data_IF_552115029075
#
_entry.id   IF_552115029075
#
_cell.length_a   1.000
_cell.length_b   1.000
_cell.length_c   1.000
_cell.angle_alpha   90.00
_cell.angle_beta   90.00
_cell.angle_gamma   90.00
#
_symmetry.space_group_name_H-M   'P 1'
#
loop_
_entity.id
_entity.type
_entity.pdbx_description
1 polymer ?
#
# COMPACT_ATOMS: atom_id res chain seq x y z
N UNK A 1 -4.18 5.12 16.11
CA UNK A 1 -3.82 5.18 14.77
C UNK A 1 -4.36 5.75 14.10
N UNK A 2 -4.46 6.71 13.04
CA UNK A 2 -5.44 7.40 12.96
C UNK A 2 -4.88 8.06 11.28
N UNK A 3 -5.54 8.15 10.36
CA UNK A 3 -5.04 8.29 8.81
C UNK A 3 -6.30 9.16 7.92
N UNK A 4 -5.64 10.08 7.24
CA UNK A 4 -6.52 10.95 6.22
C UNK A 4 -5.48 11.13 5.16
N UNK A 5 -6.47 10.30 3.98
CA UNK A 5 -6.12 10.35 2.72
C UNK A 5 -6.85 10.99 1.81
N UNK A 6 -6.33 11.59 0.69
CA UNK A 6 -7.03 12.07 -0.68
C UNK A 6 -6.02 11.81 -1.32
N UNK A 7 -7.19 11.38 -3.14
CA UNK A 7 -6.90 11.28 -4.18
C UNK A 7 -7.40 12.31 -5.22
N UNK A 8 -6.39 12.46 -6.33
CA UNK A 8 -7.03 12.74 -7.55
C UNK A 8 -6.29 11.38 -9.00
N UNK A 9 -7.30 10.98 -9.63
CA UNK A 9 -7.52 10.33 -10.81
C UNK A 9 -7.51 11.08 -12.22
N UNK A 10 -7.09 10.27 -13.18
CA UNK A 10 -7.94 10.56 -14.29
C UNK A 10 -7.10 9.71 -15.42
N UNK A 11 -8.04 9.32 -16.45
CA UNK A 11 -8.34 8.69 -17.29
C UNK A 11 -8.40 8.90 -18.72
N UNK A 12 -8.06 8.47 -19.79
CA UNK A 12 -7.98 8.87 -20.99
C UNK A 12 -7.84 7.45 -21.56
N UNK A 13 -9.09 7.44 -22.60
CA UNK A 13 -8.80 6.41 -23.77
C UNK A 13 -8.75 7.30 -25.28
N UNK A 14 -8.06 7.01 -25.95
CA UNK A 14 -7.72 7.52 -27.68
C UNK A 14 -8.23 5.80 -28.93
N UNK A 15 -9.04 6.48 -29.54
CA UNK A 15 -9.01 5.40 -30.75
C UNK A 15 -7.77 5.98 -31.86
N UNK A 16 -6.90 4.81 -31.89
CA UNK A 16 -6.65 5.18 -33.16
C UNK A 16 -6.66 4.42 -34.81
N UNK A 17 -7.64 3.79 -34.26
CA UNK A 17 -8.46 3.54 -35.35
C UNK A 17 -9.95 2.14 -34.39
N UNK A 18 -10.90 1.84 -35.44
CA UNK A 18 -11.84 1.66 -34.66
C UNK A 18 -11.29 0.32 -34.14
N UNK A 19 -10.21 -0.84 -34.74
CA UNK A 19 -9.40 -1.87 -34.44
C UNK A 19 -8.69 -1.35 -32.98
N UNK A 20 -8.03 -0.28 -33.02
CA UNK A 20 -6.68 -0.07 -32.05
C UNK A 20 -7.33 1.15 -31.29
N UNK A 21 -6.88 0.83 -29.60
CA UNK A 21 -7.22 1.99 -28.53
C UNK A 21 -6.06 1.61 -27.49
N UNK A 22 -5.91 2.94 -27.17
CA UNK A 22 -4.89 3.09 -26.02
C UNK A 22 -5.85 3.42 -24.57
N UNK A 23 -5.86 3.29 -23.55
CA UNK A 23 -6.67 3.46 -22.36
C UNK A 23 -5.08 4.05 -21.60
N UNK A 24 -4.71 5.09 -21.16
CA UNK A 24 -3.85 6.12 -20.10
C UNK A 24 -4.55 6.29 -18.64
N UNK A 25 -4.10 5.90 -17.91
CA UNK A 25 -4.57 6.55 -16.76
C UNK A 25 -3.50 6.99 -15.54
N UNK A 26 -3.85 7.27 -14.35
CA UNK A 26 -2.93 7.84 -13.69
C UNK A 26 -3.69 8.56 -12.33
N UNK A 27 -3.40 7.95 -10.82
CA UNK A 27 -3.55 7.76 -9.83
C UNK A 27 -2.63 8.97 -8.85
N UNK A 28 -3.11 10.20 -8.47
CA UNK A 28 -1.77 10.48 -7.26
C UNK A 28 -2.44 10.40 -6.27
N UNK A 29 -1.90 9.59 -5.05
CA UNK A 29 -2.47 9.56 -3.60
C UNK A 29 -1.88 10.16 -2.58
N UNK A 30 -2.31 11.44 -1.57
CA UNK A 30 -1.22 11.71 -0.66
C UNK A 30 -1.96 10.95 0.67
N UNK A 31 -1.04 10.43 1.48
CA UNK A 31 -1.87 9.44 2.94
C UNK A 31 -0.90 9.64 3.68
N UNK A 32 -1.86 10.65 4.62
CA UNK A 32 -1.20 11.13 6.08
C UNK A 32 -1.52 10.32 7.39
N UNK A 33 -0.13 9.38 7.68
CA UNK A 33 -0.60 8.75 8.89
C UNK A 33 -0.05 8.92 9.77
N UNK A 34 -0.52 8.88 10.68
CA UNK A 34 -0.02 9.40 12.56
C UNK A 34 -0.75 8.25 13.79
N UNK A 35 0.42 8.11 14.58
CA UNK A 35 0.25 6.68 15.49
C UNK A 35 0.60 7.09 16.98
N UNK A 36 -0.25 6.93 17.88
CA UNK A 36 0.77 7.05 18.98
C UNK A 36 0.57 5.78 20.34
N UNK A 37 1.28 5.29 20.59
CA UNK A 37 1.87 3.97 21.25
C UNK A 37 1.97 4.14 21.99
N UNK A 38 1.51 4.05 23.40
CA UNK A 38 1.81 4.40 24.70
C UNK A 38 1.82 2.45 25.33
N UNK A 39 2.86 1.93 25.70
CA UNK A 39 3.00 0.81 26.84
C UNK A 39 3.56 0.99 27.89
N UNK A 40 2.94 -0.28 29.03
CA UNK A 40 3.64 -0.50 30.09
C UNK A 40 3.50 -1.56 30.62
N UNK A 41 4.18 -2.00 31.39
CA UNK A 41 3.74 -3.88 32.13
C UNK A 41 2.74 -2.83 33.36
N UNK A 42 1.95 -3.86 33.78
CA UNK A 42 1.00 -4.15 34.71
C UNK A 42 1.25 -5.16 35.81
N UNK A 43 1.24 -5.30 37.09
CA UNK A 43 1.18 -6.38 37.85
C UNK A 43 -0.66 -6.25 38.40
N UNK A 44 -1.10 -7.15 38.32
CA UNK A 44 -2.01 -7.64 39.29
C UNK A 44 -3.75 -7.52 38.38
N UNK A 45 -3.39 -7.39 37.19
CA UNK A 45 -4.15 -7.44 36.30
C UNK A 45 -4.07 -6.48 35.41
N UNK A 46 -5.23 -6.19 33.95
CA UNK A 46 -5.07 -5.31 33.15
C UNK A 46 -4.91 -3.93 33.21
N UNK A 47 -4.51 -3.46 31.90
CA UNK A 47 -4.49 -1.53 32.42
C UNK A 47 -5.75 -1.29 32.47
N UNK A 48 -5.94 -0.20 33.80
CA UNK A 48 -6.36 0.69 33.89
C UNK A 48 -7.90 0.97 32.54
N UNK A 49 -6.55 2.08 31.96
CA UNK A 49 -6.90 2.25 30.85
C UNK A 49 -8.42 1.29 29.66
N UNK A 50 -8.22 -0.05 30.03
CA UNK A 50 -9.17 -1.10 29.24
C UNK A 50 -9.79 -1.76 30.29
N UNK A 51 -10.49 -0.54 31.52
CA UNK A 51 -11.20 -1.28 32.50
C UNK A 51 -10.28 -2.51 33.44
N UNK A 52 -9.63 -2.36 33.52
CA UNK A 52 -8.34 -3.52 34.33
C UNK A 52 -8.27 -2.87 36.09
N UNK A 53 -7.29 -3.57 36.74
CA UNK A 53 -6.87 -3.06 38.39
C UNK A 53 -5.52 -2.91 38.26
N UNK A 54 -4.91 -3.40 37.06
CA UNK A 54 -3.63 -3.62 37.53
C UNK A 54 -2.86 -2.50 38.02
N UNK A 55 -1.85 -2.37 38.52
CA UNK A 55 -0.71 -1.38 38.75
C UNK A 55 0.55 -1.13 38.17
N UNK A 56 0.71 0.27 37.23
CA UNK A 56 2.14 -0.02 36.42
C UNK A 56 2.90 -0.22 37.54
N UNK A 57 4.14 -1.09 36.43
CA UNK A 57 5.06 -1.61 37.08
C UNK A 57 6.74 -0.96 36.24
N UNK A 58 7.18 0.06 36.74
CA UNK A 58 8.35 0.47 36.50
C UNK A 58 8.22 1.13 34.95
N UNK A 59 8.97 1.68 33.97
CA UNK A 59 8.70 3.02 33.01
C UNK A 59 8.04 2.31 32.17
N UNK A 60 7.71 3.42 30.85
CA UNK A 60 6.80 2.87 29.78
C UNK A 60 7.88 2.54 28.96
N UNK A 61 7.36 0.93 28.48
CA UNK A 61 8.28 0.08 27.53
C UNK A 61 7.61 0.72 26.05
N UNK A 62 7.12 1.67 25.67
CA UNK A 62 6.84 2.40 24.77
C UNK A 62 5.78 3.95 24.68
N UNK A 63 6.21 4.92 24.35
CA UNK A 63 5.83 6.18 24.26
C UNK A 63 5.80 6.83 23.23
N UNK A 64 5.39 6.47 22.28
CA UNK A 64 6.16 6.86 20.43
C UNK A 64 4.73 7.57 20.29
N UNK A 65 5.06 8.56 19.55
CA UNK A 65 3.97 9.41 18.71
C UNK A 65 5.21 10.09 17.18
N UNK A 66 4.12 9.50 16.06
CA UNK A 66 4.71 9.83 14.73
C UNK A 66 3.40 10.08 13.97
N UNK A 67 4.16 11.04 13.08
CA UNK A 67 3.46 10.74 11.65
C UNK A 67 4.22 11.47 10.24
N UNK A 68 3.69 10.67 9.55
CA UNK A 68 4.00 10.64 7.98
C UNK A 68 2.91 10.64 6.71
N UNK A 69 3.70 11.37 5.78
CA UNK A 69 3.01 11.56 4.77
C UNK A 69 3.30 10.62 3.42
N UNK A 70 2.82 9.60 2.91
CA UNK A 70 3.03 9.26 1.68
C UNK A 70 2.33 9.73 0.41
N UNK A 71 3.29 9.87 -0.50
CA UNK A 71 2.76 10.40 -2.00
C UNK A 71 3.02 9.48 -2.82
N UNK A 72 2.24 9.25 -3.25
CA UNK A 72 2.26 8.04 -4.60
C UNK A 72 1.61 8.10 -5.86
N UNK A 73 2.27 7.82 -6.94
CA UNK A 73 1.56 8.17 -8.37
C UNK A 73 1.60 6.71 -8.70
N UNK A 74 0.30 6.27 -9.04
CA UNK A 74 0.29 4.91 -9.63
C UNK A 74 0.11 5.20 -11.01
N UNK A 75 0.72 5.11 -12.11
CA UNK A 75 -0.07 5.16 -13.70
C UNK A 75 -0.64 3.57 -13.85
N UNK A 76 -1.39 3.73 -14.97
CA UNK A 76 -1.63 2.55 -15.72
C UNK A 76 -2.25 2.17 -17.50
N UNK A 77 -1.50 1.44 -17.92
CA UNK A 77 -1.31 2.06 -19.43
C UNK A 77 -2.23 0.26 -19.79
N UNK A 78 -2.80 0.48 -20.80
CA UNK A 78 -3.41 -0.72 -21.59
C UNK A 78 -3.28 -0.35 -23.11
N UNK A 79 -3.43 -1.20 -23.87
CA UNK A 79 -3.00 -0.86 -25.38
C UNK A 79 -4.01 -2.22 -25.77
N UNK A 80 -5.51 -2.19 -26.43
CA UNK A 80 -6.22 -2.60 -27.07
C UNK A 80 -6.18 -2.85 -28.26
N UNK A 81 -6.07 -4.41 -29.23
CA UNK A 81 -6.66 -4.42 -30.37
C UNK A 81 -7.80 -5.44 -30.23
N UNK A 82 -8.69 -5.53 -31.25
CA UNK A 82 -10.41 -5.52 -31.53
C UNK A 82 -9.87 -5.98 -33.19
N UNK A 83 -9.61 -7.12 -33.64
CA UNK A 83 -9.42 -7.13 -35.50
C UNK A 83 -11.38 -8.10 -35.86
N UNK A 84 -12.19 -7.60 -34.70
CA UNK A 84 -13.46 -7.85 -34.97
C UNK A 84 -14.21 -7.66 -33.82
N UNK A 85 -15.29 -7.47 -33.36
CA UNK A 85 -16.51 -7.49 -32.44
C UNK A 85 -16.14 -8.61 -31.40
N UNK A 86 -15.61 -9.74 -32.29
CA UNK A 86 -15.79 -10.97 -31.44
C UNK A 86 -14.07 -11.12 -30.66
N UNK A 87 -13.23 -10.76 -31.15
CA UNK A 87 -11.79 -11.11 -30.04
C UNK A 87 -11.15 -9.59 -30.05
N UNK A 88 -10.57 -9.81 -28.87
CA UNK A 88 -9.85 -8.43 -28.25
C UNK A 88 -8.41 -9.30 -27.68
N UNK A 89 -7.70 -8.59 -28.21
CA UNK A 89 -6.43 -8.67 -27.65
C UNK A 89 -5.62 -7.61 -26.61
N UNK A 90 -4.49 -7.29 -25.56
CA UNK A 90 -4.69 -6.61 -24.62
C UNK A 90 -3.27 -6.73 -24.29
N UNK A 91 -2.53 -6.03 -24.10
CA UNK A 91 -1.23 -5.74 -23.23
C UNK A 91 -1.50 -4.53 -22.17
N UNK A 92 -1.00 -4.81 -20.76
CA UNK A 92 -1.42 -3.72 -20.11
C UNK A 92 0.11 -3.77 -19.16
N UNK A 93 0.22 -2.17 -18.82
CA UNK A 93 0.82 -1.97 -17.42
C UNK A 93 0.19 -1.09 -16.05
N UNK A 94 0.57 -1.53 -15.13
CA UNK A 94 0.19 -0.73 -14.11
C UNK A 94 1.32 -0.84 -13.10
N UNK A 95 0.76 0.32 -12.26
CA UNK A 95 1.82 0.22 -10.63
C UNK A 95 0.50 0.46 -9.74
N UNK A 96 0.98 -0.53 -8.49
CA UNK A 96 0.41 -0.21 -7.20
C UNK A 96 1.17 0.25 -6.19
N UNK A 97 0.60 0.54 -4.64
CA UNK A 97 0.88 0.29 -3.72
C UNK A 97 0.06 0.15 -2.47
N UNK A 98 0.83 -0.70 -1.51
CA UNK A 98 0.09 -0.79 -0.55
C UNK A 98 0.76 0.22 0.49
N UNK A 99 -0.11 1.05 1.48
CA UNK A 99 0.33 2.39 2.06
C UNK A 99 1.47 1.90 3.45
N UNK A 100 2.21 2.92 3.60
CA UNK A 100 2.95 2.36 4.62
C UNK A 100 2.62 3.04 6.08
N UNK A 101 3.28 3.28 7.36
CA UNK A 101 2.55 3.84 8.18
C UNK A 101 3.48 3.24 9.96
N UNK A 102 2.78 2.98 10.57
CA UNK A 102 3.52 2.83 12.10
C UNK A 102 3.46 1.72 12.22
N UNK A 103 4.25 0.49 13.07
CA UNK A 103 3.96 -1.00 14.04
C UNK A 103 3.62 -0.21 15.02
N UNK A 104 2.11 -0.40 15.51
CA UNK A 104 1.81 -0.62 16.84
C UNK A 104 2.44 -1.58 17.83
N UNK A 105 2.80 -2.69 17.48
CA UNK A 105 3.40 -3.58 18.32
C UNK A 105 4.42 -2.95 18.75
N UNK A 106 5.46 -2.30 18.26
CA UNK A 106 6.57 -1.94 18.11
C UNK A 106 6.70 -1.55 19.74
N UNK A 107 8.24 -1.79 20.28
CA UNK A 107 8.59 -1.14 21.69
C UNK A 107 9.82 0.08 21.39
N UNK A 108 9.34 0.83 22.22
CA UNK A 108 10.76 1.75 21.91
C UNK A 108 11.79 1.50 22.41
N UNK A 109 12.16 0.81 23.54
CA UNK A 109 12.50 0.21 24.35
C UNK A 109 13.62 -1.05 23.36
N UNK A 110 13.23 -0.77 22.37
CA UNK A 110 13.48 -2.55 21.92
C UNK A 110 14.36 -1.59 20.24
N UNK A 111 14.06 -0.38 19.99
CA UNK A 111 14.60 0.66 18.67
C UNK A 111 16.00 0.22 19.01
N UNK A 112 16.95 -0.03 17.67
CA UNK A 112 18.16 0.04 17.64
C UNK A 112 19.30 1.31 17.86
N UNK A 113 19.84 1.22 18.63
CA UNK A 113 21.47 2.19 18.82
C UNK A 113 21.81 2.57 17.80
N UNK A 114 21.27 2.78 16.84
CA UNK A 114 22.34 3.09 15.64
C UNK A 114 23.73 3.95 15.54
N UNK A 115 23.70 5.22 16.53
CA UNK A 115 24.77 5.98 16.19
C UNK A 115 26.02 5.17 17.73
N UNK A 116 25.69 4.09 18.44
CA UNK A 116 26.20 3.79 19.26
C UNK A 116 26.33 4.35 20.46
N UNK A 117 25.68 5.73 21.46
CA UNK A 117 25.59 6.30 22.02
C UNK A 117 25.23 5.99 23.34
N UNK A 118 24.33 4.58 23.19
CA UNK A 118 24.19 4.35 24.62
C UNK A 118 22.33 4.74 25.05
N UNK A 119 21.94 5.70 24.26
CA UNK A 119 20.52 6.26 24.15
C UNK A 119 19.77 5.96 22.80
N UNK A 120 18.73 5.90 22.97
CA UNK A 120 18.00 6.00 21.73
C UNK A 120 17.02 7.15 21.96
N UNK A 121 17.68 7.59 20.50
CA UNK A 121 17.02 8.88 19.81
C UNK A 121 15.67 8.96 19.54
N UNK A 122 15.06 10.42 19.22
CA UNK A 122 13.53 10.53 18.51
C UNK A 122 13.63 9.58 17.50
N UNK A 123 14.62 9.57 16.85
CA UNK A 123 14.33 9.88 15.24
C UNK A 123 14.74 8.07 14.78
N UNK A 124 15.67 7.27 15.39
CA UNK A 124 15.64 5.96 15.64
C UNK A 124 14.74 5.11 16.39
N UNK A 125 13.86 5.74 16.78
CA UNK A 125 12.78 5.08 17.81
C UNK A 125 11.71 5.29 16.41
N UNK A 126 11.82 6.22 16.17
CA UNK A 126 11.29 6.96 14.28
C UNK A 126 11.16 5.95 13.71
N UNK A 127 12.32 5.51 13.10
CA UNK A 127 12.62 5.09 12.27
C UNK A 127 12.64 3.50 12.24
N UNK A 128 12.69 2.84 13.30
CA UNK A 128 12.00 1.54 14.01
C UNK A 128 10.57 1.15 13.62
N UNK A 129 9.83 2.15 14.25
CA UNK A 129 8.12 2.20 13.99
C UNK A 129 7.24 2.04 12.99
N UNK A 130 8.21 3.02 12.29
CA UNK A 130 7.76 3.54 10.26
C UNK A 130 8.23 2.18 9.58
N UNK A 131 7.40 1.41 8.36
CA UNK A 131 7.37 0.69 7.32
C UNK A 131 6.84 1.79 6.22
N UNK A 132 7.81 1.67 5.15
CA UNK A 132 7.45 2.29 4.25
C UNK A 132 6.54 1.66 2.93
N UNK A 133 5.80 2.21 2.11
CA UNK A 133 4.89 1.83 1.23
C UNK A 133 5.41 0.32 0.49
N UNK A 134 4.62 -0.63 0.38
CA UNK A 134 5.16 -1.59 -0.71
C UNK A 134 4.12 -1.60 -2.33
N UNK A 135 4.92 -1.36 -3.44
CA UNK A 135 4.71 -0.96 -4.56
C UNK A 135 4.97 -2.53 -5.19
N UNK A 136 3.57 -2.46 -6.22
CA UNK A 136 3.78 -3.20 -7.21
C UNK A 136 3.85 -2.83 -8.81
N UNK A 137 4.56 -3.60 -9.39
CA UNK A 137 4.69 -3.15 -10.93
C UNK A 137 4.17 -4.32 -11.61
N UNK A 138 3.31 -4.82 -12.57
CA UNK A 138 2.10 -5.25 -13.29
C UNK A 138 2.77 -4.95 -14.36
N UNK A 139 2.55 -6.34 -15.37
CA UNK A 139 2.81 -6.58 -16.89
C UNK A 139 1.54 -7.43 -17.30
N UNK A 140 1.13 -7.47 -17.48
CA UNK A 140 -0.25 -8.12 -18.39
C UNK A 140 -0.79 -8.28 -19.30
N UNK A 141 -0.66 -9.07 -20.31
CA UNK A 141 -1.04 -9.84 -21.73
C UNK A 141 -2.36 -10.38 -21.51
N UNK A 142 -3.42 -10.19 -22.71
CA UNK A 142 -4.49 -11.20 -22.49
C UNK A 142 -4.94 -11.35 -23.86
N UNK A 143 -5.81 -12.12 -24.46
CA UNK A 143 -6.84 -12.86 -25.37
C UNK A 143 -8.14 -12.90 -24.60
N UNK A 144 -9.38 -12.17 -25.29
CA UNK A 144 -10.69 -12.89 -24.72
C UNK A 144 -11.23 -12.76 -26.70
N UNK A 145 -12.01 -13.79 -26.41
CA UNK A 145 -12.89 -14.37 -26.93
C UNK A 145 -14.32 -14.49 -27.31
N UNK A 146 -15.41 -14.18 -28.60
CA UNK A 146 -16.71 -14.57 -28.29
C UNK A 146 -17.11 -15.28 -29.03
N UNK A 147 -17.59 -16.77 -29.46
CA UNK A 147 -17.66 -17.58 -30.37
C UNK A 147 -18.88 -18.09 -30.28
N UNK A 148 -19.60 -18.55 -31.27
CA UNK A 148 -21.30 -19.17 -31.31
C UNK A 148 -21.76 -18.39 -31.18
N UNK A 149 -21.86 -17.55 -31.98
CA UNK A 149 -22.85 -16.18 -31.58
C UNK A 149 -23.15 -15.46 -30.11
N UNK A 150 -21.40 -15.65 -29.34
CA UNK A 150 -21.53 -15.00 -28.31
C UNK A 150 -21.90 -15.82 -27.10
N UNK A 151 -22.30 -17.28 -27.74
CA UNK A 151 -22.96 -18.22 -26.82
C UNK A 151 -21.41 -18.79 -25.71
N UNK A 152 -20.45 -18.82 -26.22
CA UNK A 152 -19.21 -19.32 -25.41
C UNK A 152 -18.42 -18.07 -24.95
N UNK A 153 -17.73 -17.07 -24.34
CA UNK A 153 -17.04 -16.24 -23.87
C UNK A 153 -15.54 -16.84 -23.56
N UNK A 154 -14.54 -16.76 -23.95
CA UNK A 154 -12.92 -17.42 -23.64
C UNK A 154 -12.40 -15.74 -23.04
N UNK A 155 -11.87 -16.46 -22.08
CA UNK A 155 -10.30 -15.36 -21.81
C UNK A 155 -9.51 -16.19 -21.41
N UNK A 156 -7.98 -15.94 -21.75
CA UNK A 156 -6.91 -16.01 -21.00
C UNK A 156 -6.10 -14.98 -21.19
N UNK A 157 -4.99 -14.61 -19.75
CA UNK A 157 -4.64 -13.81 -19.24
C UNK A 157 -3.27 -14.47 -19.07
N UNK A 158 -1.84 -13.96 -18.59
CA UNK A 158 -0.58 -13.96 -18.30
C UNK A 158 0.06 -12.58 -17.95
N UNK A 159 0.43 -12.73 -16.52
CA UNK A 159 0.90 -11.27 -15.97
C UNK A 159 2.38 -11.89 -15.23
N UNK A 160 2.95 -11.16 -15.22
CA UNK A 160 4.29 -11.06 -14.43
C UNK A 160 3.98 -9.36 -13.42
N UNK A 161 4.15 -9.88 -12.20
CA UNK A 161 3.99 -9.15 -10.98
C UNK A 161 5.73 -8.64 -10.76
N UNK A 162 5.86 -7.84 -9.96
CA UNK A 162 7.54 -7.25 -9.38
C UNK A 162 6.80 -6.60 -8.06
N UNK A 163 7.42 -6.92 -6.65
CA UNK A 163 7.13 -6.38 -5.98
C UNK A 163 8.69 -5.92 -5.34
N UNK A 164 8.46 -4.35 -4.43
CA UNK A 164 9.58 -3.48 -3.94
C UNK A 164 8.83 -3.35 -2.71
N UNK A 165 10.04 -3.28 -1.66
CA UNK A 165 9.63 -2.90 -0.49
C UNK A 165 8.72 -3.59 0.82
N UNK A 166 9.14 -5.29 0.40
CA UNK A 166 8.16 -6.03 1.22
C UNK A 166 8.89 -5.91 2.29
#
# INVERSE_FOLDING_TARGET
>A
VDTKTWAAFADFTYKFTDQLSLALGGRYTNDKRSATVIRANYLNGPSPLVGGTGVQFGALTSNFKGEKTFKEFTPRASLSFQPNDQNTLYVSYSKGFKGGGFDPRGLSTAAPDVDGNGTRSADEIFDYFLFEPEKVTSYEAGYKAAMFDRRLRFALAGFIAKYRDV
#
